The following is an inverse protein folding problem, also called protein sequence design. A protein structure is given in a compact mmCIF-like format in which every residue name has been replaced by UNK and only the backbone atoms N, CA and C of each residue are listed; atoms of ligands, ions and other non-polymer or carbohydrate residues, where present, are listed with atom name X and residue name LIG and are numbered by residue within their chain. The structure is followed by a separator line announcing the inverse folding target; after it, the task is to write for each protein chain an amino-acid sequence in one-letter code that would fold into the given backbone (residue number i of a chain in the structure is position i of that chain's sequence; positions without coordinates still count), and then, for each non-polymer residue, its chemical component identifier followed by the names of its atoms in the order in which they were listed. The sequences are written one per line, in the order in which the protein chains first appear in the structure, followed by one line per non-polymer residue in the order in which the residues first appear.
data_IF_956492523415
#
_entry.id   IF_956492523415
#
_cell.length_a   1.000
_cell.length_b   1.000
_cell.length_c   1.000
_cell.angle_alpha   90.00
_cell.angle_beta   90.00
_cell.angle_gamma   90.00
#
_symmetry.space_group_name_H-M   'P 1'
#
loop_
_entity.id
_entity.type
_entity.pdbx_description
1 polymer ?
#
# COMPACT_ATOMS: atom_id res chain seq x y z
N UNK A 1 -9.34 3.67 28.59
CA UNK A 1 -8.32 2.59 28.78
C UNK A 1 -7.92 1.63 28.03
N UNK A 2 -6.85 2.23 27.21
CA UNK A 2 -5.92 1.31 26.51
C UNK A 2 -5.28 0.18 27.34
N UNK A 3 -5.30 -0.83 27.77
CA UNK A 3 -4.01 -1.34 28.47
C UNK A 3 -2.66 -1.39 28.39
N UNK A 4 -1.67 -1.14 28.86
CA UNK A 4 -0.53 -1.04 29.19
C UNK A 4 0.54 -1.68 27.77
N UNK A 5 0.15 -2.74 27.09
CA UNK A 5 0.13 -3.79 26.24
C UNK A 5 -0.35 -2.84 25.22
N UNK A 6 -1.47 -2.28 24.61
CA UNK A 6 -1.60 -2.15 23.05
C UNK A 6 -0.99 -0.50 23.06
N UNK A 7 -0.28 -0.08 24.28
CA UNK A 7 0.50 1.19 24.08
C UNK A 7 1.64 0.81 23.19
N UNK A 8 2.20 -0.47 23.86
CA UNK A 8 3.56 -0.58 23.53
C UNK A 8 3.45 -1.37 22.86
N UNK A 9 2.68 -2.30 22.45
CA UNK A 9 2.54 -2.25 20.61
C UNK A 9 2.06 -1.47 19.60
N UNK A 10 1.77 -0.65 19.74
CA UNK A 10 1.41 0.83 18.58
C UNK A 10 3.07 1.27 18.61
N UNK A 11 3.69 1.65 19.43
CA UNK A 11 5.23 2.03 19.63
C UNK A 11 6.05 0.87 18.88
N UNK A 12 6.12 -0.36 19.07
CA UNK A 12 7.10 -1.05 18.50
C UNK A 12 6.49 -1.39 16.91
N UNK A 13 5.10 -1.14 16.28
CA UNK A 13 4.93 -0.91 14.90
C UNK A 13 5.49 0.58 14.43
N UNK A 14 4.79 1.15 15.23
CA UNK A 14 5.28 2.80 14.30
C UNK A 14 6.65 2.96 14.37
N UNK A 15 7.57 2.59 15.64
CA UNK A 15 8.82 2.26 15.26
C UNK A 15 9.70 2.07 14.21
N UNK A 16 9.02 0.99 13.93
CA UNK A 16 9.60 0.17 12.46
C UNK A 16 9.25 1.40 11.38
N UNK A 17 8.20 2.02 11.18
CA UNK A 17 8.08 2.96 10.30
C UNK A 17 8.85 4.36 10.40
N UNK A 18 10.23 4.72 11.88
CA UNK A 18 10.10 5.46 12.30
C UNK A 18 9.53 6.52 12.72
N UNK A 19 8.71 6.73 13.01
CA UNK A 19 7.44 7.43 13.74
C UNK A 19 8.18 7.14 15.47
N UNK A 20 8.50 7.99 16.26
CA UNK A 20 8.14 8.26 17.52
C UNK A 20 7.28 8.70 17.99
N UNK A 21 6.47 8.11 19.11
CA UNK A 21 5.67 8.15 20.08
C UNK A 21 5.63 7.82 21.58
N UNK A 22 5.65 8.99 21.81
CA UNK A 22 5.53 9.84 23.06
C UNK A 22 4.32 9.81 23.96
N UNK A 23 4.17 9.69 25.10
CA UNK A 23 2.82 9.51 26.23
C UNK A 23 1.93 10.81 25.50
N UNK A 24 2.65 11.76 25.66
CA UNK A 24 1.83 13.45 24.73
C UNK A 24 1.31 12.32 23.50
N UNK A 25 1.82 12.26 22.55
CA UNK A 25 1.30 11.65 21.33
C UNK A 25 0.23 10.67 21.68
N UNK A 26 0.34 9.68 22.57
CA UNK A 26 -0.52 8.54 22.81
C UNK A 26 -1.86 9.39 23.55
N UNK A 27 -2.08 10.46 23.91
CA UNK A 27 -2.86 10.87 24.90
C UNK A 27 -3.70 11.50 24.02
N UNK A 28 -2.79 12.51 22.67
CA UNK A 28 -3.84 13.23 21.71
C UNK A 28 -4.42 12.25 20.67
N UNK A 29 -3.69 10.96 20.76
CA UNK A 29 -4.40 10.08 19.82
C UNK A 29 -5.81 9.57 20.45
N UNK A 30 -5.80 9.27 21.72
CA UNK A 30 -6.87 8.73 22.91
C UNK A 30 -8.20 9.98 22.61
N UNK A 31 -7.73 10.95 22.42
CA UNK A 31 -8.50 12.20 22.33
C UNK A 31 -9.29 12.57 20.77
N UNK A 32 -8.35 12.06 20.13
CA UNK A 32 -9.35 11.99 18.72
C UNK A 32 -10.10 11.40 18.23
N UNK A 33 -10.58 10.32 18.92
CA UNK A 33 -11.63 9.09 18.78
C UNK A 33 -12.64 9.65 19.61
N UNK A 34 -12.92 10.89 20.87
CA UNK A 34 -13.65 11.27 21.48
C UNK A 34 -14.06 12.20 21.09
N UNK A 35 -13.87 13.01 20.16
CA UNK A 35 -13.90 14.37 19.50
C UNK A 35 -15.33 14.06 18.58
N UNK A 36 -15.89 13.17 18.27
CA UNK A 36 -16.90 12.95 17.15
C UNK A 36 -16.74 13.64 16.08
N UNK A 37 -15.90 13.40 14.72
CA UNK A 37 -15.77 13.63 13.50
C UNK A 37 -16.43 12.87 12.32
N UNK A 38 -16.02 12.89 11.70
CA UNK A 38 -15.78 12.18 10.34
C UNK A 38 -14.86 11.59 9.97
N UNK A 39 -14.42 10.28 9.46
CA UNK A 39 -13.52 9.15 9.62
C UNK A 39 -12.01 10.23 9.02
N UNK A 40 -12.16 10.46 8.04
CA UNK A 40 -11.05 11.76 7.30
C UNK A 40 -10.90 13.10 8.32
N UNK A 41 -11.54 13.30 9.34
CA UNK A 41 -11.11 14.15 10.08
C UNK A 41 -10.10 13.59 11.05
N UNK A 42 -10.93 12.65 11.74
CA UNK A 42 -9.69 11.90 12.66
C UNK A 42 -8.79 11.39 12.23
N UNK A 43 -8.59 10.67 11.06
CA UNK A 43 -7.27 10.44 10.35
C UNK A 43 -6.37 11.34 9.94
N UNK A 44 -6.94 12.89 9.57
CA UNK A 44 -5.84 14.22 9.67
C UNK A 44 -5.15 14.20 10.51
N UNK A 45 -6.48 14.44 12.03
CA UNK A 45 -5.55 14.48 13.37
C UNK A 45 -4.65 13.35 13.60
N UNK A 46 -4.69 12.51 13.41
CA UNK A 46 -3.94 11.18 13.72
C UNK A 46 -2.69 11.56 12.72
N UNK A 47 -2.58 11.82 11.62
CA UNK A 47 -1.65 12.39 10.87
C UNK A 47 -1.02 12.99 11.57
N UNK A 48 -1.25 14.76 12.10
CA UNK A 48 -0.79 15.42 12.54
C UNK A 48 0.21 15.17 13.95
N UNK A 49 -0.56 14.38 14.56
CA UNK A 49 0.04 13.91 15.70
C UNK A 49 0.97 13.18 15.68
N UNK A 50 1.43 11.94 14.47
CA UNK A 50 2.21 11.47 14.26
C UNK A 50 3.31 12.19 13.80
N UNK A 51 3.04 13.13 13.16
CA UNK A 51 4.28 14.14 12.41
C UNK A 51 4.02 13.23 10.78
N UNK A 52 2.85 12.61 10.51
CA UNK A 52 3.61 12.23 9.09
C UNK A 52 3.25 13.32 7.73
N UNK A 53 3.81 12.79 6.99
CA UNK A 53 2.87 13.98 5.54
C UNK A 53 1.46 14.19 5.56
N UNK A 54 1.38 14.91 5.37
CA UNK A 54 0.13 14.79 5.00
C UNK A 54 -0.33 14.29 3.29
N UNK A 55 -1.05 13.54 3.85
CA UNK A 55 -1.74 12.81 2.93
C UNK A 55 -3.19 13.20 2.10
N UNK A 56 -3.04 13.22 0.91
CA UNK A 56 -4.11 14.25 0.64
C UNK A 56 -5.25 13.63 0.77
N UNK A 57 -6.11 13.85 1.87
CA UNK A 57 -7.47 13.63 1.70
C UNK A 57 -8.19 12.90 0.91
N UNK A 58 -8.38 13.30 -0.24
CA UNK A 58 -8.96 12.71 -1.28
C UNK A 58 -8.41 11.23 -1.45
N UNK A 59 -7.07 10.81 -1.55
CA UNK A 59 -6.30 9.35 -1.28
C UNK A 59 -7.26 8.56 -0.22
N UNK A 60 -7.86 9.21 0.92
CA UNK A 60 -8.42 8.23 2.14
C UNK A 60 -9.67 7.84 1.35
N UNK A 61 -10.12 9.08 0.76
CA UNK A 61 -11.61 8.77 -0.26
C UNK A 61 -11.53 7.63 -1.10
N UNK A 62 -10.80 7.84 -2.12
CA UNK A 62 -10.32 6.58 -3.16
C UNK A 62 -10.08 4.80 -2.35
N UNK A 63 -9.35 4.92 -1.24
CA UNK A 63 -8.93 3.92 -0.59
C UNK A 63 -10.00 3.06 -0.11
N UNK A 64 -10.99 4.13 0.59
CA UNK A 64 -12.31 4.06 1.66
C UNK A 64 -13.20 3.83 0.18
N UNK A 65 -13.45 3.92 -0.92
CA UNK A 65 -14.24 3.67 -1.77
C UNK A 65 -13.49 2.36 -2.66
N UNK A 66 -12.23 2.17 -2.90
CA UNK A 66 -11.97 0.76 -3.19
C UNK A 66 -12.51 -0.16 -1.79
N UNK A 67 -12.12 0.23 -1.05
CA UNK A 67 -12.40 -0.92 0.30
C UNK A 67 -14.09 -1.71 0.67
N UNK A 68 -14.37 -0.42 0.23
CA UNK A 68 -16.40 -1.15 0.16
C UNK A 68 -16.63 -1.79 -0.84
N UNK A 69 -15.58 -2.08 -2.31
CA UNK A 69 -16.36 -2.88 -3.28
C UNK A 69 -15.24 -4.58 -2.80
N UNK A 70 -14.63 -4.50 -1.89
CA UNK A 70 -13.32 -5.53 -1.66
C UNK A 70 -13.80 -6.16 -0.94
N UNK A 71 -14.01 -7.78 -1.13
CA UNK A 71 -14.32 -8.66 0.15
C UNK A 71 -13.32 -9.22 1.42
N UNK A 72 -12.55 -8.84 0.54
CA UNK A 72 -11.10 -9.41 1.54
C UNK A 72 -9.84 -8.33 1.07
N UNK A 73 -9.21 -8.24 2.16
CA UNK A 73 -7.39 -7.54 1.83
C UNK A 73 -7.14 -7.88 0.91
N UNK A 74 -6.72 -9.12 0.78
CA UNK A 74 -6.37 -9.57 -0.91
C UNK A 74 -6.86 -8.82 -2.19
N UNK A 75 -8.48 -8.74 -2.56
CA UNK A 75 -8.95 -8.03 -3.43
C UNK A 75 -8.70 -6.73 -3.45
N UNK A 76 -8.57 -6.06 -1.97
CA UNK A 76 -8.16 -5.02 -2.12
C UNK A 76 -6.55 -4.23 -1.81
N UNK A 77 -5.42 -5.45 -2.48
CA UNK A 77 -4.48 -5.30 -2.73
C UNK A 77 -4.28 -5.34 -4.03
N UNK A 78 -5.03 -6.59 -4.55
CA UNK A 78 -5.48 -6.52 -6.33
C UNK A 78 -5.43 -5.59 -6.75
N UNK A 79 -6.64 -5.08 -6.30
CA UNK A 79 -7.14 -3.23 -6.70
C UNK A 79 -6.16 -2.10 -6.83
N UNK A 80 -5.36 -2.36 -5.74
CA UNK A 80 -4.57 -1.01 -5.75
C UNK A 80 -3.48 -1.56 -6.35
N UNK A 81 -2.68 -2.73 -6.58
CA UNK A 81 -1.10 -3.10 -7.25
C UNK A 81 -1.48 -3.10 -8.47
N UNK A 82 -2.46 -3.42 -8.92
CA UNK A 82 -2.96 -4.41 -10.35
C UNK A 82 -4.08 -3.36 -11.48
N UNK A 83 -4.67 -2.78 -10.32
CA UNK A 83 -5.42 -2.13 -11.14
C UNK A 83 -6.48 -2.68 -12.64
N UNK A 84 -7.52 -1.92 -13.30
CA UNK A 84 -8.58 -2.16 -14.11
C UNK A 84 -7.77 -2.93 -14.98
N UNK A 85 -8.18 -4.23 -15.73
CA UNK A 85 -7.34 -4.88 -17.22
C UNK A 85 -7.55 -3.31 -18.43
N UNK A 86 -6.49 -3.37 -18.84
CA UNK A 86 -5.66 -2.89 -19.99
C UNK A 86 -6.73 -3.12 -21.31
N UNK A 87 -7.61 -4.36 -21.26
CA UNK A 87 -8.00 -4.88 -22.71
C UNK A 87 -9.45 -4.64 -22.37
N UNK A 88 -9.87 -5.26 -21.45
CA UNK A 88 -10.97 -5.22 -21.23
C UNK A 88 -12.18 -4.05 -20.35
N UNK A 89 -11.26 -3.36 -19.84
CA UNK A 89 -11.59 -2.41 -18.37
C UNK A 89 -12.65 -3.41 -17.36
N UNK A 90 -11.84 -4.36 -17.15
CA UNK A 90 -12.58 -4.94 -16.38
C UNK A 90 -11.96 -5.05 -14.62
N UNK A 91 -12.33 -4.42 -13.55
CA UNK A 91 -11.89 -4.09 -12.23
C UNK A 91 -11.16 -4.96 -11.19
N UNK A 92 -11.97 -5.90 -11.32
CA UNK A 92 -11.90 -7.58 -10.66
C UNK A 92 -10.47 -8.41 -11.06
N UNK A 93 -9.37 -7.69 -10.63
CA UNK A 93 -8.06 -8.44 -12.08
C UNK A 93 -7.45 -8.58 -10.77
N UNK A 94 -5.99 -10.18 -11.00
CA UNK A 94 -5.45 -10.53 -9.78
C UNK A 94 -4.23 -10.18 -9.73
N UNK A 95 -3.65 -10.29 -8.94
CA UNK A 95 -1.89 -10.67 -8.72
C UNK A 95 -1.45 -11.73 -9.37
N UNK A 96 -0.73 -12.25 -9.27
CA UNK A 96 0.06 -13.79 -10.11
C UNK A 96 0.77 -14.51 -8.99
N UNK A 97 0.71 -13.72 -7.52
CA UNK A 97 1.73 -14.46 -6.33
C UNK A 97 1.23 -15.33 -5.99
N UNK A 98 0.06 -15.99 -6.23
CA UNK A 98 -0.41 -17.48 -5.89
C UNK A 98 -0.29 -18.30 -7.15
N UNK A 99 -0.09 -17.93 -8.05
CA UNK A 99 0.20 -18.39 -9.47
C UNK A 99 1.54 -19.52 -9.90
N UNK A 100 1.82 -20.69 -9.68
CA UNK A 100 2.58 -21.42 -9.76
C UNK A 100 3.74 -21.04 -11.46
N UNK A 101 5.18 -20.62 -10.76
CA UNK A 101 5.49 -19.93 -11.94
C UNK A 101 5.83 -18.69 -11.87
N UNK A 102 5.13 -17.91 -11.80
CA UNK A 102 5.15 -16.42 -11.00
C UNK A 102 5.07 -15.79 -10.21
N UNK A 103 6.32 -15.30 -10.48
CA UNK A 103 6.98 -14.31 -9.03
C UNK A 103 7.18 -13.12 -8.80
N UNK A 104 6.25 -12.48 -9.89
CA UNK A 104 6.43 -10.92 -9.87
C UNK A 104 4.98 -10.49 -9.44
N UNK A 105 5.11 -9.64 -8.93
CA UNK A 105 4.42 -8.93 -7.81
C UNK A 105 3.41 -7.69 -8.92
N UNK A 106 3.93 -7.85 -10.18
CA UNK A 106 3.76 -6.88 -10.94
C UNK A 106 2.89 -7.06 -11.96
N UNK A 107 2.92 -8.52 -12.20
CA UNK A 107 2.16 -9.24 -12.90
C UNK A 107 0.45 -9.31 -12.81
N UNK A 108 -0.12 -8.59 -13.30
CA UNK A 108 -1.78 -8.88 -13.19
C UNK A 108 -2.43 -9.82 -14.13
N UNK A 109 -2.93 -10.56 -13.97
CA UNK A 109 -4.06 -11.49 -14.67
C UNK A 109 -5.16 -11.27 -14.79
N UNK A 110 -6.21 -11.62 -15.47
CA UNK A 110 -7.79 -10.97 -15.90
C UNK A 110 -7.82 -11.99 -15.82
N UNK A 111 -9.07 -12.43 -14.98
CA UNK A 111 -9.96 -13.89 -14.76
C UNK A 111 -11.00 -13.74 -15.71
N UNK A 112 -11.10 -12.66 -16.32
CA UNK A 112 -12.40 -12.49 -17.84
C UNK A 112 -11.86 -12.95 -18.96
N UNK A 113 -10.71 -12.08 -19.54
CA UNK A 113 -10.42 -12.24 -20.73
C UNK A 113 -8.94 -12.93 -20.98
N UNK A 114 -8.51 -13.35 -19.66
CA UNK A 114 -6.85 -14.09 -19.50
C UNK A 114 -6.06 -13.04 -20.37
N UNK A 115 -6.09 -11.51 -20.11
CA UNK A 115 -5.19 -10.82 -20.49
C UNK A 115 -3.78 -11.02 -19.28
N UNK A 116 -3.01 -11.23 -19.68
CA UNK A 116 -1.34 -11.11 -18.78
C UNK A 116 -1.02 -9.73 -18.86
N UNK A 117 -0.25 -8.92 -18.18
CA UNK A 117 0.19 -7.61 -18.45
C UNK A 117 1.28 -7.19 -17.27
N UNK A 118 1.92 -6.40 -17.03
CA UNK A 118 2.76 -5.74 -16.35
C UNK A 118 1.92 -4.58 -16.12
N UNK A 119 1.60 -4.77 -14.45
CA UNK A 119 1.08 -3.01 -13.65
C UNK A 119 1.46 -1.85 -13.74
N UNK A 120 2.95 -2.56 -13.92
CA UNK A 120 3.55 -0.80 -14.18
C UNK A 120 3.47 0.05 -15.47
N UNK A 121 3.87 -0.81 -16.14
CA UNK A 121 4.35 -0.28 -18.14
C UNK A 121 3.17 -0.57 -18.86
N UNK A 122 2.35 -1.38 -18.48
CA UNK A 122 1.02 -2.51 -19.43
C UNK A 122 1.31 -3.21 -20.57
N UNK A 123 2.32 -3.67 -20.11
CA UNK A 123 3.47 -4.30 -21.11
C UNK A 123 2.38 -5.70 -20.87
N UNK A 124 2.22 -6.43 -22.55
CA UNK A 124 1.41 -7.62 -22.59
C UNK A 124 2.30 -8.58 -22.25
N UNK A 125 2.39 -9.54 -21.32
CA UNK A 125 2.86 -10.37 -20.60
C UNK A 125 2.98 -12.03 -21.87
N UNK A 126 3.32 -13.14 -21.89
CA UNK A 126 3.34 -14.54 -22.12
C UNK A 126 2.86 -15.23 -20.92
N UNK A 127 2.03 -16.25 -20.77
CA UNK A 127 2.28 -17.28 -19.63
C UNK A 127 3.58 -18.33 -19.88
N UNK A 128 4.56 -18.44 -20.72
CA UNK A 128 5.69 -18.68 -21.06
C UNK A 128 6.63 -17.97 -20.00
N UNK A 129 6.54 -16.50 -20.00
CA UNK A 129 7.54 -15.64 -19.52
C UNK A 129 6.78 -14.58 -19.08
N UNK A 130 6.18 -15.02 -17.93
CA UNK A 130 5.15 -14.20 -16.96
C UNK A 130 6.19 -12.83 -16.13
N UNK A 131 7.10 -12.49 -17.05
CA UNK A 131 8.07 -11.33 -16.16
C UNK A 131 7.93 -10.17 -17.50
N UNK A 132 8.06 -9.08 -16.49
CA UNK A 132 8.33 -7.99 -16.82
C UNK A 132 9.89 -7.98 -17.52
N UNK A 133 10.55 -7.84 -18.33
CA UNK A 133 11.75 -7.25 -19.06
C UNK A 133 12.10 -5.57 -19.22
N UNK A 134 10.96 -4.98 -18.46
CA UNK A 134 10.96 -3.58 -18.81
C UNK A 134 11.99 -2.87 -17.96
N UNK A 135 13.17 -2.18 -17.97
CA UNK A 135 14.19 -1.16 -17.13
C UNK A 135 13.54 -0.70 -16.57
N UNK A 136 12.54 0.51 -17.01
CA UNK A 136 11.78 1.53 -16.11
C UNK A 136 10.68 0.89 -14.85
N UNK A 137 10.52 -0.26 -15.49
CA UNK A 137 9.76 -1.32 -13.92
C UNK A 137 10.25 -1.28 -12.68
N UNK A 138 9.86 -0.60 -11.73
CA UNK A 138 10.12 -0.62 -10.00
C UNK A 138 11.20 -2.08 -9.70
N UNK A 139 10.71 -2.82 -10.54
CA UNK A 139 11.58 -4.30 -9.69
C UNK A 139 12.54 -4.61 -10.54
N UNK A 140 12.62 -3.79 -11.82
CA UNK A 140 13.90 -4.01 -12.73
C UNK A 140 14.53 -2.57 -13.16
N UNK A 141 14.48 -1.97 -11.82
CA UNK A 141 15.37 -0.71 -11.81
C UNK A 141 16.48 -1.11 -11.12
N UNK A 142 17.86 -0.42 -11.23
CA UNK A 142 19.28 -0.49 -10.86
C UNK A 142 18.78 -0.69 -9.11
N UNK A 143 19.25 -1.45 -8.31
CA UNK A 143 19.33 -1.19 -7.09
C UNK A 143 20.23 0.07 -6.53
N UNK A 144 19.02 1.08 -6.39
CA UNK A 144 19.61 1.84 -6.09
C UNK A 144 20.01 2.50 -4.36
N UNK A 145 20.61 0.82 -3.39
CA UNK A 145 20.63 0.61 -2.21
C UNK A 145 22.39 1.08 -2.01
N UNK A 146 22.80 2.10 -3.11
CA UNK A 146 23.92 2.89 -2.91
C UNK A 146 23.72 4.41 -1.56
N UNK A 147 22.65 3.70 -0.66
CA UNK A 147 22.77 5.04 -0.15
C UNK A 147 24.24 5.43 0.38
N UNK A 148 25.12 5.93 -0.14
CA UNK A 148 26.27 7.30 0.03
C UNK A 148 26.60 7.06 1.47
N UNK A 149 27.36 6.03 2.21
CA UNK A 149 27.70 6.15 3.79
C UNK A 149 28.37 7.59 3.89
N UNK A 150 27.73 8.84 4.70
CA UNK A 150 28.67 9.88 4.54
C UNK A 150 29.89 9.39 5.21
N UNK A 151 30.95 9.70 4.66
CA UNK A 151 32.36 9.41 5.17
C UNK A 151 32.47 10.40 6.20
N UNK A 152 32.59 9.91 7.24
CA UNK A 152 33.19 10.41 8.64
C UNK A 152 34.69 10.80 8.32
N UNK A 153 34.67 12.07 8.34
CA UNK A 153 36.36 12.56 8.00
C UNK A 153 36.08 13.38 10.10
#
# INVERSE_FOLDING_TARGET
MTDSNEKDALRQMLAGFGVELDDEKLERLGAIRAQGGSVSEQMQAVFEVLGLPKLDPSLFDSLAEMSADAETGEELADSVFIGPCPSCGFEKTRNCDEEPGIEDLTVGLCPRCGWLWCSECGQKLAREQPSCDNPECFLNGPDTDELDEPAAD
#
